data_IF_197763760900
#
_entry.id   IF_197763760900
#
_cell.length_a   1.000
_cell.length_b   1.000
_cell.length_c   1.000
_cell.angle_alpha   90.00
_cell.angle_beta   90.00
_cell.angle_gamma   90.00
#
_symmetry.space_group_name_H-M   'P 1'
#
loop_
_entity.id
_entity.type
_entity.pdbx_description
1 polymer ?
2 non-polymer ?
3 water ?
#
# COMPACT_ATOMS: atom_id res chain seq x y z
N UNK A 11 -6.98 1.08 -25.15
CA UNK A 11 -7.11 0.70 -23.75
C UNK A 11 -5.99 1.32 -22.93
N UNK A 12 -6.03 1.10 -21.62
CA UNK A 12 -4.98 1.59 -20.73
C UNK A 12 -4.78 0.52 -19.67
N UNK A 13 -3.53 0.18 -19.40
CA UNK A 13 -3.20 -0.79 -18.36
C UNK A 13 -2.61 -0.06 -17.15
N UNK A 14 -3.17 -0.32 -15.97
CA UNK A 14 -2.78 0.33 -14.73
C UNK A 14 -2.29 -0.76 -13.79
N UNK A 15 -1.05 -0.61 -13.32
CA UNK A 15 -0.48 -1.48 -12.28
C UNK A 15 -0.49 -0.68 -10.99
N UNK A 16 -1.06 -1.24 -9.94
CA UNK A 16 -1.25 -0.48 -8.73
C UNK A 16 -0.98 -1.34 -7.51
N UNK A 17 -0.35 -0.72 -6.51
CA UNK A 17 -0.14 -1.35 -5.23
C UNK A 17 -1.42 -1.99 -4.70
N UNK A 18 -1.26 -3.12 -4.03
CA UNK A 18 -2.42 -3.90 -3.61
C UNK A 18 -3.33 -3.12 -2.65
N UNK A 19 -2.76 -2.20 -1.86
CA UNK A 19 -3.60 -1.37 -0.99
C UNK A 19 -4.61 -0.51 -1.77
N UNK A 20 -4.43 -0.33 -3.07
CA UNK A 20 -5.29 0.51 -3.90
C UNK A 20 -6.40 -0.28 -4.58
N UNK A 21 -6.50 -1.60 -4.32
CA UNK A 21 -7.38 -2.46 -5.11
C UNK A 21 -8.81 -1.92 -5.19
N UNK A 22 -9.39 -1.56 -4.05
CA UNK A 22 -10.79 -1.18 -4.04
C UNK A 22 -11.01 0.18 -4.69
N UNK A 23 -10.14 1.15 -4.37
CA UNK A 23 -10.33 2.49 -4.91
C UNK A 23 -10.16 2.50 -6.42
N UNK A 24 -9.13 1.80 -6.92
CA UNK A 24 -8.88 1.81 -8.36
C UNK A 24 -9.93 0.99 -9.10
N UNK A 25 -10.45 -0.08 -8.48
CA UNK A 25 -11.55 -0.79 -9.12
C UNK A 25 -12.78 0.12 -9.28
N UNK A 26 -13.06 0.93 -8.26
CA UNK A 26 -14.19 1.85 -8.35
C UNK A 26 -13.97 2.87 -9.44
N UNK A 27 -12.74 3.38 -9.55
CA UNK A 27 -12.47 4.43 -10.53
C UNK A 27 -12.46 3.87 -11.94
N UNK A 28 -11.94 2.66 -12.13
CA UNK A 28 -12.01 1.97 -13.42
C UNK A 28 -13.43 1.93 -13.90
N UNK A 29 -14.36 1.54 -13.01
CA UNK A 29 -15.76 1.44 -13.41
C UNK A 29 -16.32 2.79 -13.81
N UNK A 30 -16.05 3.83 -13.01
CA UNK A 30 -16.47 5.20 -13.37
C UNK A 30 -15.91 5.59 -14.73
N UNK A 31 -14.61 5.39 -14.95
CA UNK A 31 -13.99 5.83 -16.19
C UNK A 31 -14.60 5.12 -17.39
N UNK A 32 -14.88 3.81 -17.25
CA UNK A 32 -15.45 3.04 -18.34
C UNK A 32 -16.87 3.49 -18.64
N UNK A 33 -17.60 4.00 -17.65
CA UNK A 33 -18.92 4.56 -17.92
C UNK A 33 -18.81 5.88 -18.65
N UNK A 34 -17.71 6.63 -18.46
CA UNK A 34 -17.57 7.97 -19.02
C UNK A 34 -16.76 8.03 -20.32
N UNK A 35 -16.17 6.92 -20.75
CA UNK A 35 -15.27 6.92 -21.89
C UNK A 35 -15.36 5.59 -22.60
N UNK A 36 -15.20 5.61 -23.93
CA UNK A 36 -15.11 4.38 -24.74
C UNK A 36 -13.74 3.72 -24.65
N UNK A 37 -13.17 3.63 -23.45
CA UNK A 37 -11.83 3.11 -23.23
C UNK A 37 -11.93 1.94 -22.28
N UNK A 38 -11.16 0.88 -22.56
CA UNK A 38 -11.05 -0.24 -21.64
C UNK A 38 -9.86 -0.03 -20.70
N UNK A 39 -10.11 -0.20 -19.41
CA UNK A 39 -9.09 -0.03 -18.38
C UNK A 39 -8.79 -1.40 -17.80
N UNK A 40 -7.55 -1.85 -17.96
CA UNK A 40 -7.09 -3.14 -17.43
C UNK A 40 -6.28 -2.87 -16.18
N UNK A 41 -6.53 -3.64 -15.12
CA UNK A 41 -5.88 -3.44 -13.83
C UNK A 41 -5.11 -4.67 -13.38
N UNK A 42 -3.99 -4.44 -12.72
CA UNK A 42 -3.21 -5.49 -12.07
C UNK A 42 -2.75 -4.96 -10.72
N UNK A 43 -2.97 -5.76 -9.68
CA UNK A 43 -2.64 -5.39 -8.31
C UNK A 43 -1.68 -6.44 -7.76
N UNK A 44 -0.67 -5.96 -7.06
CA UNK A 44 0.28 -6.82 -6.37
C UNK A 44 1.10 -5.90 -5.47
N UNK A 45 2.13 -6.45 -4.80
CA UNK A 45 3.07 -5.59 -4.12
C UNK A 45 3.78 -4.65 -5.07
N UNK A 46 4.07 -3.44 -4.58
CA UNK A 46 4.69 -2.44 -5.44
C UNK A 46 6.01 -2.91 -6.04
N UNK A 47 6.75 -3.71 -5.27
CA UNK A 47 8.02 -4.26 -5.74
C UNK A 47 7.82 -5.17 -6.94
N UNK A 48 6.90 -6.14 -6.83
CA UNK A 48 6.61 -7.07 -7.91
C UNK A 48 6.23 -6.31 -9.18
N UNK A 49 5.39 -5.31 -9.02
CA UNK A 49 4.89 -4.60 -10.19
C UNK A 49 6.00 -3.82 -10.88
N UNK A 50 6.81 -3.12 -10.11
CA UNK A 50 7.92 -2.37 -10.69
C UNK A 50 8.87 -3.30 -11.42
N UNK A 51 9.19 -4.45 -10.80
CA UNK A 51 10.11 -5.37 -11.44
C UNK A 51 9.51 -5.92 -12.74
N UNK A 52 8.20 -6.15 -12.76
CA UNK A 52 7.58 -6.62 -14.00
C UNK A 52 7.65 -5.57 -15.10
N UNK A 53 7.40 -4.31 -14.75
CA UNK A 53 7.53 -3.21 -15.71
C UNK A 53 8.96 -3.17 -16.25
N UNK A 54 9.95 -3.27 -15.36
CA UNK A 54 11.34 -3.27 -15.80
C UNK A 54 11.62 -4.38 -16.79
N UNK A 55 10.95 -5.53 -16.65
CA UNK A 55 11.20 -6.66 -17.54
C UNK A 55 10.36 -6.61 -18.81
N UNK A 56 9.57 -5.56 -19.02
CA UNK A 56 8.84 -5.37 -20.27
C UNK A 56 7.34 -5.37 -20.15
N UNK A 57 6.74 -5.53 -18.95
CA UNK A 57 5.30 -5.59 -18.86
C UNK A 57 4.71 -4.29 -19.40
N UNK A 58 3.61 -4.35 -20.14
CA UNK A 58 3.10 -3.16 -20.84
C UNK A 58 2.16 -2.29 -20.01
N UNK A 59 2.54 -1.98 -18.78
CA UNK A 59 1.76 -1.03 -17.99
C UNK A 59 1.88 0.37 -18.58
N UNK A 60 0.74 1.06 -18.71
CA UNK A 60 0.76 2.46 -19.08
C UNK A 60 0.98 3.37 -17.88
N UNK A 61 0.50 2.95 -16.71
CA UNK A 61 0.47 3.76 -15.50
C UNK A 61 0.85 2.85 -14.34
N UNK A 62 1.61 3.39 -13.39
CA UNK A 62 2.05 2.64 -12.21
C UNK A 62 1.76 3.52 -11.00
N UNK A 63 1.14 2.94 -9.97
CA UNK A 63 0.93 3.63 -8.71
C UNK A 63 1.62 2.81 -7.63
N UNK A 64 2.65 3.38 -7.00
CA UNK A 64 3.43 2.68 -6.00
C UNK A 64 2.96 3.10 -4.62
N UNK A 65 3.13 2.22 -3.62
CA UNK A 65 2.84 2.59 -2.25
C UNK A 65 4.05 3.21 -1.54
N UNK A 66 5.16 3.41 -2.24
CA UNK A 66 6.30 4.17 -1.74
C UNK A 66 7.06 4.85 -2.85
N UNK A 67 7.80 5.87 -2.44
CA UNK A 67 8.65 6.63 -3.33
C UNK A 67 9.73 5.76 -3.94
N UNK A 68 10.27 4.81 -3.17
CA UNK A 68 11.43 4.05 -3.59
C UNK A 68 11.19 3.25 -4.86
N UNK A 69 10.05 2.59 -4.96
CA UNK A 69 9.86 1.77 -6.17
C UNK A 69 9.53 2.61 -7.41
N UNK A 70 9.08 3.86 -7.25
CA UNK A 70 8.99 4.74 -8.40
C UNK A 70 10.38 5.27 -8.78
N UNK A 71 11.20 5.61 -7.78
CA UNK A 71 12.58 5.99 -8.05
C UNK A 71 13.33 4.87 -8.77
N UNK A 72 13.10 3.61 -8.36
CA UNK A 72 13.69 2.46 -9.04
C UNK A 72 13.43 2.49 -10.53
N UNK A 73 12.22 2.85 -10.94
CA UNK A 73 11.93 2.92 -12.36
C UNK A 73 12.54 4.17 -12.99
N UNK A 74 12.49 5.30 -12.29
CA UNK A 74 13.08 6.52 -12.82
C UNK A 74 14.57 6.35 -13.08
N UNK A 75 15.28 5.68 -12.17
CA UNK A 75 16.71 5.46 -12.36
C UNK A 75 16.99 4.60 -13.59
N UNK A 76 16.05 3.74 -13.96
CA UNK A 76 16.17 2.95 -15.17
C UNK A 76 15.58 3.62 -16.39
N UNK A 77 15.17 4.89 -16.28
CA UNK A 77 14.68 5.69 -17.40
C UNK A 77 13.29 5.28 -17.86
N UNK A 78 12.57 4.53 -17.04
CA UNK A 78 11.25 4.02 -17.39
C UNK A 78 10.12 4.99 -17.06
N UNK A 79 10.40 5.99 -16.23
CA UNK A 79 9.49 7.10 -16.01
C UNK A 79 10.34 8.37 -15.88
N UNK A 80 9.83 9.47 -16.42
CA UNK A 80 10.47 10.78 -16.32
C UNK A 80 10.05 11.49 -15.05
N UNK A 81 10.96 12.32 -14.52
CA UNK A 81 10.66 13.10 -13.32
C UNK A 81 9.41 13.95 -13.47
N UNK A 82 9.18 14.50 -14.66
CA UNK A 82 8.00 15.33 -14.89
C UNK A 82 6.74 14.53 -15.22
N UNK A 83 6.83 13.19 -15.28
CA UNK A 83 5.66 12.34 -15.51
C UNK A 83 5.27 11.52 -14.28
N UNK A 84 5.58 12.02 -13.09
CA UNK A 84 5.14 11.42 -11.85
C UNK A 84 4.75 12.51 -10.86
N UNK A 85 3.81 12.17 -9.98
CA UNK A 85 3.31 13.10 -8.95
C UNK A 85 2.96 12.30 -7.71
N UNK A 86 3.18 12.92 -6.56
CA UNK A 86 2.78 12.28 -5.30
C UNK A 86 1.27 12.48 -5.14
N UNK A 87 0.52 11.39 -5.11
CA UNK A 87 -0.93 11.42 -5.17
C UNK A 87 -1.62 11.27 -3.83
N UNK A 88 -1.23 10.28 -3.04
CA UNK A 88 -1.99 9.92 -1.84
C UNK A 88 -1.06 9.68 -0.66
N UNK A 89 -1.62 9.84 0.55
CA UNK A 89 -0.96 9.42 1.78
C UNK A 89 -1.78 8.38 2.52
N UNK A 90 -1.14 7.78 3.54
CA UNK A 90 -1.81 6.76 4.33
C UNK A 90 -1.18 6.81 5.73
N UNK A 91 -1.70 5.97 6.63
CA UNK A 91 -1.12 5.72 7.95
C UNK A 91 -0.89 4.24 8.14
N UNK A 92 0.03 3.90 9.04
CA UNK A 92 0.39 2.52 9.32
C UNK A 92 -0.28 2.10 10.63
N UNK A 93 -0.86 0.90 10.66
CA UNK A 93 -1.62 0.46 11.82
C UNK A 93 -1.32 -1.00 12.16
N UNK A 94 -1.58 -1.32 13.43
CA UNK A 94 -1.65 -2.68 13.92
C UNK A 94 -3.08 -3.15 13.85
N UNK A 95 -3.28 -4.38 13.41
CA UNK A 95 -4.61 -4.99 13.39
C UNK A 95 -4.60 -6.33 14.11
N UNK A 96 -5.79 -6.71 14.57
CA UNK A 96 -6.09 -8.00 15.14
C UNK A 96 -7.29 -8.61 14.43
N UNK A 97 -7.47 -9.92 14.52
CA UNK A 97 -8.75 -10.50 14.11
C UNK A 97 -9.87 -9.95 14.97
N UNK A 98 -11.02 -9.71 14.34
CA UNK A 98 -12.22 -9.42 15.10
C UNK A 98 -12.42 -10.53 16.12
N UNK A 99 -12.79 -10.15 17.32
CA UNK A 99 -12.97 -11.13 18.37
C UNK A 99 -11.73 -11.44 19.18
N UNK A 100 -10.57 -10.90 18.82
CA UNK A 100 -9.39 -10.90 19.68
C UNK A 100 -8.80 -9.49 19.75
N UNK A 101 -9.62 -8.54 20.19
CA UNK A 101 -9.23 -7.14 20.20
C UNK A 101 -8.12 -6.86 21.22
N UNK A 102 -7.23 -5.95 20.85
CA UNK A 102 -6.16 -5.47 21.71
C UNK A 102 -6.05 -3.96 21.54
N UNK A 103 -5.43 -3.32 22.52
CA UNK A 103 -4.95 -1.94 22.37
C UNK A 103 -3.48 -1.92 22.77
N UNK A 104 -2.62 -1.61 21.83
CA UNK A 104 -1.17 -1.61 22.04
C UNK A 104 -0.66 -0.22 21.75
N UNK A 105 0.17 0.32 22.63
CA UNK A 105 0.81 1.61 22.41
C UNK A 105 2.13 1.41 21.66
N UNK A 106 2.23 2.01 20.48
CA UNK A 106 3.41 1.91 19.65
C UNK A 106 4.40 2.96 20.14
N UNK A 107 5.07 2.62 21.24
CA UNK A 107 5.96 3.51 21.99
C UNK A 107 7.13 2.70 22.49
N UNK A 108 8.31 3.33 22.55
CA UNK A 108 9.50 2.66 23.05
C UNK A 108 9.27 1.93 24.37
N UNK A 109 8.39 2.46 25.23
CA UNK A 109 8.20 1.90 26.57
C UNK A 109 7.55 0.53 26.54
N UNK A 110 6.80 0.24 25.47
CA UNK A 110 6.11 -1.03 25.36
C UNK A 110 7.08 -2.16 25.07
N UNK A 111 6.86 -3.30 25.72
CA UNK A 111 7.69 -4.47 25.50
C UNK A 111 7.03 -5.38 24.49
N UNK A 112 7.55 -5.48 23.27
CA UNK A 112 6.88 -6.33 22.26
C UNK A 112 6.80 -7.79 22.66
N UNK A 113 7.71 -8.27 23.50
CA UNK A 113 7.61 -9.66 23.94
C UNK A 113 6.46 -9.88 24.91
N UNK A 114 5.98 -8.82 25.55
CA UNK A 114 4.82 -8.93 26.44
C UNK A 114 3.50 -8.82 25.68
N UNK A 115 3.43 -7.95 24.67
CA UNK A 115 2.16 -7.68 23.99
C UNK A 115 1.96 -8.53 22.74
N UNK A 116 3.04 -9.00 22.10
CA UNK A 116 2.94 -9.82 20.89
C UNK A 116 3.31 -11.24 21.29
N UNK A 117 2.32 -12.07 21.55
CA UNK A 117 2.54 -13.42 22.07
C UNK A 117 2.35 -14.50 21.01
N UNK A 118 2.09 -14.12 19.76
CA UNK A 118 1.99 -15.05 18.66
C UNK A 118 2.79 -14.53 17.47
N UNK A 119 2.23 -14.71 16.29
CA UNK A 119 2.91 -14.26 15.09
C UNK A 119 2.41 -12.88 14.69
N UNK A 120 3.26 -12.21 13.91
CA UNK A 120 2.99 -10.88 13.39
C UNK A 120 3.09 -10.96 11.88
N UNK A 121 1.99 -10.66 11.18
CA UNK A 121 1.93 -10.76 9.73
C UNK A 121 2.11 -9.39 9.11
N UNK A 122 3.00 -9.28 8.11
CA UNK A 122 3.11 -8.05 7.34
C UNK A 122 3.78 -8.37 5.99
N UNK A 123 3.96 -7.35 5.17
CA UNK A 123 4.70 -7.56 3.94
C UNK A 123 6.17 -7.82 4.16
N UNK A 124 6.81 -8.49 3.20
CA UNK A 124 8.26 -8.69 3.25
C UNK A 124 8.99 -7.37 3.59
N UNK A 125 9.78 -7.39 4.66
CA UNK A 125 10.35 -6.17 5.18
C UNK A 125 11.48 -5.60 4.34
N UNK A 126 12.00 -6.37 3.37
CA UNK A 126 13.06 -5.90 2.50
C UNK A 126 12.50 -5.27 1.22
N UNK A 127 11.29 -5.65 0.82
CA UNK A 127 10.86 -5.21 -0.51
C UNK A 127 9.45 -4.63 -0.59
N UNK A 128 8.47 -5.16 0.14
CA UNK A 128 7.10 -4.70 0.01
C UNK A 128 6.94 -3.42 0.81
N UNK A 129 6.34 -2.36 0.24
CA UNK A 129 6.31 -1.08 0.98
C UNK A 129 5.80 -1.19 2.40
N UNK A 130 4.67 -1.87 2.62
CA UNK A 130 4.12 -1.91 3.97
C UNK A 130 5.12 -2.50 4.94
N UNK A 131 5.84 -3.53 4.49
CA UNK A 131 6.85 -4.15 5.34
C UNK A 131 8.06 -3.26 5.58
N UNK A 132 8.48 -2.52 4.55
CA UNK A 132 9.59 -1.59 4.71
C UNK A 132 9.21 -0.50 5.71
N UNK A 133 8.00 0.06 5.58
CA UNK A 133 7.56 1.05 6.56
C UNK A 133 7.52 0.43 7.96
N UNK A 134 7.03 -0.81 8.05
CA UNK A 134 6.94 -1.47 9.36
C UNK A 134 8.31 -1.64 9.98
N UNK A 135 9.30 -2.02 9.17
CA UNK A 135 10.65 -2.20 9.71
C UNK A 135 11.24 -0.88 10.17
N UNK A 136 11.02 0.20 9.40
CA UNK A 136 11.46 1.52 9.87
C UNK A 136 10.91 1.81 11.25
N UNK A 137 9.62 1.53 11.45
CA UNK A 137 8.98 1.84 12.73
C UNK A 137 9.53 0.96 13.82
N UNK A 138 9.68 -0.35 13.56
CA UNK A 138 10.21 -1.21 14.60
C UNK A 138 11.63 -0.81 15.01
N UNK A 139 12.44 -0.40 14.03
CA UNK A 139 13.79 0.07 14.32
C UNK A 139 13.73 1.34 15.14
N UNK A 140 12.89 2.27 14.75
CA UNK A 140 12.81 3.52 15.50
C UNK A 140 12.40 3.27 16.95
N UNK A 141 11.54 2.28 17.17
CA UNK A 141 11.02 1.98 18.49
C UNK A 141 11.96 1.13 19.34
N UNK A 142 13.04 0.61 18.78
CA UNK A 142 13.91 -0.30 19.49
C UNK A 142 13.40 -1.70 19.61
N UNK A 143 12.47 -2.11 18.73
CA UNK A 143 11.80 -3.39 18.82
C UNK A 143 12.32 -4.43 17.82
N UNK A 144 13.18 -4.04 16.86
CA UNK A 144 13.40 -4.91 15.71
C UNK A 144 13.84 -6.31 16.10
N UNK A 145 14.89 -6.42 16.95
CA UNK A 145 15.42 -7.76 17.20
C UNK A 145 14.48 -8.62 18.03
N UNK A 146 13.49 -8.03 18.68
CA UNK A 146 12.44 -8.81 19.33
C UNK A 146 11.25 -9.09 18.42
N UNK A 147 11.02 -8.25 17.40
CA UNK A 147 9.90 -8.44 16.47
C UNK A 147 10.25 -9.50 15.42
N UNK A 148 11.46 -9.43 14.86
CA UNK A 148 11.80 -10.25 13.71
C UNK A 148 11.47 -11.72 13.90
N UNK A 149 11.82 -12.36 15.03
CA UNK A 149 11.53 -13.79 15.17
C UNK A 149 10.06 -14.17 15.09
N UNK A 150 9.16 -13.19 15.17
CA UNK A 150 7.72 -13.44 15.17
C UNK A 150 7.07 -13.24 13.80
N UNK A 151 7.83 -12.84 12.79
CA UNK A 151 7.23 -12.36 11.55
C UNK A 151 6.77 -13.50 10.63
N UNK A 152 5.62 -13.27 9.98
CA UNK A 152 5.21 -13.98 8.78
C UNK A 152 5.13 -12.91 7.71
N UNK A 153 5.86 -13.10 6.62
CA UNK A 153 6.01 -12.06 5.62
C UNK A 153 5.34 -12.48 4.32
N UNK A 154 4.59 -11.55 3.74
CA UNK A 154 3.80 -11.80 2.54
C UNK A 154 4.24 -10.86 1.41
N UNK A 155 3.74 -11.15 0.18
CA UNK A 155 4.19 -10.40 -0.99
C UNK A 155 3.34 -9.17 -1.30
N UNK A 156 2.27 -8.96 -0.55
CA UNK A 156 1.57 -7.69 -0.58
C UNK A 156 0.74 -7.58 0.70
N UNK A 157 0.27 -6.36 0.94
CA UNK A 157 -0.43 -6.02 2.18
C UNK A 157 -1.76 -6.75 2.30
N UNK A 158 -2.41 -7.07 1.18
CA UNK A 158 -3.71 -7.73 1.27
C UNK A 158 -3.59 -9.19 1.62
N UNK A 159 -2.49 -9.85 1.23
CA UNK A 159 -2.26 -11.21 1.72
C UNK A 159 -2.11 -11.20 3.24
N UNK A 160 -1.38 -10.21 3.77
CA UNK A 160 -1.24 -10.12 5.22
C UNK A 160 -2.57 -9.83 5.89
N UNK A 161 -3.36 -8.91 5.34
CA UNK A 161 -4.69 -8.65 5.87
C UNK A 161 -5.52 -9.92 5.95
N UNK A 162 -5.43 -10.77 4.93
CA UNK A 162 -6.26 -11.96 4.92
C UNK A 162 -5.79 -12.99 5.94
N UNK A 163 -4.48 -13.12 6.15
CA UNK A 163 -3.99 -14.03 7.17
C UNK A 163 -4.50 -13.62 8.55
N UNK A 164 -4.54 -12.31 8.83
CA UNK A 164 -5.08 -11.84 10.10
C UNK A 164 -6.58 -12.12 10.17
N UNK A 165 -7.30 -11.80 9.09
CA UNK A 165 -8.73 -12.06 9.06
C UNK A 165 -9.03 -13.52 9.38
N UNK A 166 -8.23 -14.45 8.87
CA UNK A 166 -8.45 -15.88 9.06
C UNK A 166 -7.85 -16.43 10.34
N UNK A 167 -7.30 -15.59 11.20
CA UNK A 167 -6.76 -16.08 12.44
C UNK A 167 -5.39 -16.72 12.36
N UNK A 168 -4.74 -16.73 11.21
CA UNK A 168 -3.42 -17.32 11.10
C UNK A 168 -2.37 -16.50 11.82
N UNK A 169 -2.66 -15.25 12.20
CA UNK A 169 -1.69 -14.37 12.83
C UNK A 169 -2.43 -13.59 13.91
N UNK A 170 -1.80 -13.47 15.09
CA UNK A 170 -2.40 -12.74 16.21
C UNK A 170 -2.56 -11.26 15.90
N UNK A 171 -1.57 -10.68 15.22
CA UNK A 171 -1.62 -9.29 14.82
C UNK A 171 -0.99 -9.16 13.45
N UNK A 172 -1.32 -8.05 12.80
CA UNK A 172 -0.76 -7.74 11.51
C UNK A 172 -0.45 -6.25 11.45
N UNK A 173 0.39 -5.88 10.49
CA UNK A 173 0.71 -4.49 10.20
C UNK A 173 0.29 -4.22 8.77
N UNK A 174 -0.68 -3.33 8.62
CA UNK A 174 -1.28 -2.99 7.36
C UNK A 174 -1.46 -1.47 7.34
N UNK A 175 -2.05 -0.96 6.26
CA UNK A 175 -2.39 0.46 6.25
C UNK A 175 -3.76 0.69 6.88
N UNK A 176 -3.97 1.94 7.36
CA UNK A 176 -5.28 2.31 7.92
C UNK A 176 -6.40 1.98 6.94
N UNK A 177 -6.17 2.22 5.65
CA UNK A 177 -7.21 1.94 4.65
C UNK A 177 -7.54 0.46 4.55
N UNK A 178 -6.55 -0.41 4.77
CA UNK A 178 -6.82 -1.85 4.74
C UNK A 178 -7.68 -2.27 5.93
N UNK A 179 -7.39 -1.73 7.11
CA UNK A 179 -8.23 -2.06 8.27
C UNK A 179 -9.67 -1.62 8.04
N UNK A 180 -9.88 -0.48 7.37
CA UNK A 180 -11.23 0.03 7.15
C UNK A 180 -12.02 -0.82 6.17
N UNK A 181 -11.35 -1.43 5.19
CA UNK A 181 -12.05 -2.22 4.18
C UNK A 181 -12.49 -3.60 4.66
N UNK A 182 -11.90 -4.12 5.74
CA UNK A 182 -12.18 -5.47 6.20
C UNK A 182 -13.00 -5.43 7.48
N UNK A 183 -14.21 -6.00 7.44
CA UNK A 183 -15.02 -6.18 8.63
C UNK A 183 -14.49 -7.28 9.55
N UNK A 184 -13.45 -7.99 9.14
CA UNK A 184 -12.97 -9.12 9.90
C UNK A 184 -11.73 -8.80 10.75
N UNK A 185 -11.25 -7.56 10.73
CA UNK A 185 -10.10 -7.14 11.53
C UNK A 185 -10.43 -5.81 12.21
N UNK A 186 -9.80 -5.58 13.36
CA UNK A 186 -9.93 -4.32 14.10
C UNK A 186 -8.55 -3.69 14.29
N UNK A 187 -8.54 -2.39 14.45
CA UNK A 187 -7.31 -1.66 14.72
C UNK A 187 -6.93 -1.83 16.18
N UNK A 188 -5.68 -2.20 16.43
CA UNK A 188 -5.15 -2.33 17.78
C UNK A 188 -4.24 -1.19 18.16
N UNK A 189 -3.78 -0.40 17.20
CA UNK A 189 -2.93 0.75 17.45
C UNK A 189 -2.55 1.43 16.14
N UNK A 190 -2.24 2.72 16.21
CA UNK A 190 -1.81 3.51 15.06
C UNK A 190 -0.37 3.92 15.33
N UNK A 191 0.53 3.64 14.38
CA UNK A 191 1.91 4.08 14.51
C UNK A 191 2.00 5.60 14.37
N UNK A 192 2.64 6.28 15.33
CA UNK A 192 2.89 7.72 15.15
C UNK A 192 3.68 7.99 13.89
N UNK A 193 3.42 9.16 13.31
CA UNK A 193 4.04 9.46 12.03
C UNK A 193 5.55 9.58 12.17
N UNK A 194 6.05 9.91 13.33
CA UNK A 194 7.48 10.11 13.51
C UNK A 194 8.27 8.80 13.68
N UNK A 195 7.60 7.63 13.56
CA UNK A 195 8.30 6.35 13.62
C UNK A 195 8.75 5.84 12.25
N UNK A 196 8.30 6.45 11.15
CA UNK A 196 8.61 5.92 9.83
C UNK A 196 8.56 7.06 8.82
N UNK A 197 9.10 6.79 7.63
CA UNK A 197 8.98 7.75 6.55
C UNK A 197 7.51 7.91 6.15
N UNK A 198 7.14 9.09 5.64
CA UNK A 198 5.72 9.33 5.34
C UNK A 198 5.28 8.34 4.27
N UNK A 199 4.08 7.80 4.44
CA UNK A 199 3.56 6.87 3.45
C UNK A 199 3.02 7.73 2.30
N UNK A 200 3.67 7.63 1.14
CA UNK A 200 3.37 8.43 -0.05
C UNK A 200 3.20 7.47 -1.22
N UNK A 201 2.12 7.65 -1.98
CA UNK A 201 1.88 6.89 -3.20
C UNK A 201 2.18 7.76 -4.42
N UNK A 202 3.30 7.58 -5.12
CA UNK A 202 3.50 8.29 -6.39
C UNK A 202 2.77 7.60 -7.53
N UNK A 203 2.24 8.44 -8.41
CA UNK A 203 1.51 8.04 -9.62
C UNK A 203 2.43 8.37 -10.79
N UNK A 204 2.68 7.37 -11.64
CA UNK A 204 3.62 7.53 -12.74
C UNK A 204 3.05 7.18 -14.09
N UNK A 205 3.28 8.05 -15.07
CA UNK A 205 2.87 7.82 -16.47
C UNK A 205 4.05 7.16 -17.18
N UNK A 206 3.90 5.86 -17.46
CA UNK A 206 4.99 5.05 -18.00
C UNK A 206 4.97 5.07 -19.52
N UNK A 207 3.80 4.92 -20.10
CA UNK A 207 3.61 5.02 -21.54
C UNK A 207 2.87 6.31 -21.83
N UNK A 208 3.44 7.14 -22.70
CA UNK A 208 2.89 8.46 -23.00
C UNK A 208 2.11 8.32 -24.30
N UNK A 209 0.80 8.23 -24.17
CA UNK A 209 -0.14 8.27 -25.28
C UNK A 209 -1.38 9.02 -24.81
N UNK A 210 -2.28 9.32 -25.75
CA UNK A 210 -3.44 10.14 -25.42
C UNK A 210 -4.31 9.50 -24.33
N UNK A 211 -4.58 8.19 -24.47
CA UNK A 211 -5.48 7.53 -23.52
C UNK A 211 -4.84 7.41 -22.13
N UNK A 212 -3.55 7.10 -22.07
CA UNK A 212 -2.90 7.00 -20.76
C UNK A 212 -2.78 8.35 -20.07
N UNK A 213 -2.49 9.42 -20.83
CA UNK A 213 -2.40 10.75 -20.24
C UNK A 213 -3.76 11.19 -19.69
N UNK A 214 -4.84 10.82 -20.39
CA UNK A 214 -6.18 11.17 -19.91
C UNK A 214 -6.53 10.46 -18.60
N UNK A 215 -6.20 9.16 -18.49
CA UNK A 215 -6.46 8.45 -17.24
C UNK A 215 -5.59 8.97 -16.09
N UNK A 216 -4.34 9.33 -16.40
CA UNK A 216 -3.45 9.91 -15.40
C UNK A 216 -4.00 11.21 -14.84
N UNK A 217 -4.54 12.06 -15.72
CA UNK A 217 -5.19 13.29 -15.23
C UNK A 217 -6.45 12.96 -14.43
N UNK A 218 -7.24 12.00 -14.91
CA UNK A 218 -8.47 11.59 -14.21
C UNK A 218 -8.17 11.16 -12.77
N UNK A 219 -7.06 10.46 -12.55
CA UNK A 219 -6.74 10.04 -11.18
C UNK A 219 -6.46 11.22 -10.26
N UNK A 220 -6.16 12.39 -10.82
CA UNK A 220 -5.93 13.59 -10.05
C UNK A 220 -7.17 14.47 -9.92
N UNK A 221 -8.29 14.01 -10.45
CA UNK A 221 -9.44 14.88 -10.66
C UNK A 221 -10.30 14.97 -9.41
N UNK A 222 -11.19 15.96 -9.42
CA UNK A 222 -12.09 16.17 -8.29
C UNK A 222 -12.94 14.93 -8.03
N UNK A 223 -13.33 14.23 -9.11
CA UNK A 223 -14.12 13.02 -9.01
C UNK A 223 -13.33 11.90 -8.33
N UNK A 224 -12.04 11.78 -8.64
CA UNK A 224 -11.22 10.73 -8.05
C UNK A 224 -10.91 11.05 -6.60
N UNK A 225 -10.68 12.33 -6.28
CA UNK A 225 -10.44 12.69 -4.88
C UNK A 225 -11.55 12.17 -3.98
N UNK A 226 -12.79 12.24 -4.45
CA UNK A 226 -13.90 11.77 -3.63
C UNK A 226 -13.83 10.27 -3.39
N UNK A 227 -13.40 9.50 -4.39
CA UNK A 227 -13.30 8.05 -4.20
C UNK A 227 -12.19 7.74 -3.21
N UNK A 228 -11.02 8.36 -3.37
CA UNK A 228 -9.89 8.05 -2.50
C UNK A 228 -10.20 8.45 -1.05
N UNK A 229 -10.89 9.58 -0.87
CA UNK A 229 -11.27 10.00 0.48
C UNK A 229 -12.25 9.01 1.11
N UNK A 230 -13.18 8.47 0.31
CA UNK A 230 -14.13 7.50 0.81
C UNK A 230 -13.43 6.30 1.45
N UNK A 231 -12.35 5.82 0.83
CA UNK A 231 -11.62 4.65 1.30
C UNK A 231 -10.61 5.00 2.40
N UNK A 232 -10.50 6.27 2.76
CA UNK A 232 -9.63 6.66 3.88
C UNK A 232 -8.24 7.14 3.51
N UNK A 233 -7.94 7.29 2.22
CA UNK A 233 -6.66 7.87 1.86
C UNK A 233 -6.69 9.37 2.08
N UNK A 234 -5.51 9.96 2.30
CA UNK A 234 -5.38 11.41 2.24
C UNK A 234 -4.87 11.85 0.85
N UNK A 235 -5.33 13.03 0.41
CA UNK A 235 -4.84 13.60 -0.83
C UNK A 235 -3.65 14.52 -0.53
N UNK A 236 -2.61 14.42 -1.36
CA UNK A 236 -1.41 15.21 -1.11
C UNK A 236 -1.43 16.49 -1.95
X LIG B 1 1.62 -2.58 -0.94
X LIG B 1 1.20 -4.53 -0.82
X LIG B 1 2.86 -2.33 -2.51
X LIG B 1 0.00 -1.62 -1.22
X LIG B 1 2.53 -1.96 0.70
#
# INVERSE_FOLDING_TARGET
MGHHHHHHMESVTVYAAASLTNAINDLEKIYEKQNKVEVKTSYAGSSTLAKQIEAGAPADIFISADTQWMDYLQNKKLVAANDRINLLGNRLVLITPKGQSLNIKLDKATDPNKVFTGKICTGDTKSVPVGKYAKQAFTNLGWWNRIEPKLVETEDVRVALNFVARGECQVGIVYATDAAISKDVKVAGIFPENTHSPIIYPLGLIKKNSNSAKFYQFLQSNQAKAVFKKYGFSMLAPVKP
WO4 W O1 O2 O3 O4
#
